data_IF_563267147484
#
_entry.id   IF_563267147484
#
_cell.length_a   1.000
_cell.length_b   1.000
_cell.length_c   1.000
_cell.angle_alpha   90.00
_cell.angle_beta   90.00
_cell.angle_gamma   90.00
#
_symmetry.space_group_name_H-M   'P 1'
#
loop_
_entity.id
_entity.type
_entity.pdbx_description
1 polymer ?
#
# COMPACT_ATOMS: atom_id res chain seq x y z
N UNK A 1 35.22 -6.67 -16.74
CA UNK A 1 35.01 -6.12 -15.83
C UNK A 1 34.75 -5.80 -15.46
N UNK A 2 34.74 -5.94 -15.61
CA UNK A 2 33.75 -5.67 -14.68
C UNK A 2 33.51 -5.16 -14.35
N UNK A 3 33.32 -5.79 -14.23
CA UNK A 3 32.85 -4.94 -13.64
C UNK A 3 32.41 -4.38 -13.60
N UNK A 4 32.25 -4.35 -13.92
CA UNK A 4 31.55 -3.56 -13.23
C UNK A 4 30.88 -3.09 -13.22
N UNK A 5 30.63 -2.87 -13.30
CA UNK A 5 30.30 -2.91 -13.00
C UNK A 5 29.22 -2.42 -12.73
N UNK A 6 29.43 -2.55 -12.61
CA UNK A 6 28.33 -2.14 -12.73
C UNK A 6 27.88 -1.93 -12.08
N UNK A 7 27.67 -1.81 -12.42
CA UNK A 7 27.17 -1.72 -11.74
C UNK A 7 26.21 -1.19 -11.53
N UNK A 8 26.18 -1.10 -11.70
CA UNK A 8 25.31 -0.96 -11.29
C UNK A 8 24.74 -0.69 -11.39
N UNK A 9 25.12 -0.78 -11.13
CA UNK A 9 24.28 -0.69 -10.89
C UNK A 9 23.70 -0.36 -10.19
N UNK A 10 23.74 -0.72 -10.25
CA UNK A 10 22.77 -0.86 -9.95
C UNK A 10 22.19 -0.06 -9.51
N UNK A 11 22.27 -0.29 -10.30
CA UNK A 11 21.73 0.02 -9.84
C UNK A 11 20.46 0.25 -9.30
N UNK A 12 20.57 0.08 -9.42
CA UNK A 12 19.94 0.37 -9.38
C UNK A 12 19.46 0.25 -9.27
N UNK A 13 19.51 0.39 -9.18
CA UNK A 13 18.60 0.34 -8.86
C UNK A 13 17.76 0.89 -8.80
N UNK A 14 17.75 0.57 -8.58
CA UNK A 14 16.81 1.40 -8.63
C UNK A 14 16.38 1.56 -8.61
N UNK A 15 16.33 1.64 -8.29
CA UNK A 15 15.73 2.28 -8.66
C UNK A 15 15.16 2.66 -8.85
N UNK A 16 14.88 2.62 -8.54
CA UNK A 16 14.49 3.27 -8.16
C UNK A 16 13.71 3.88 -8.40
N UNK A 17 13.90 3.99 -8.63
CA UNK A 17 13.22 4.67 -7.91
C UNK A 17 12.69 5.65 -8.12
N UNK A 18 12.80 5.59 -8.41
CA UNK A 18 12.17 6.30 -8.06
C UNK A 18 11.47 6.60 -8.27
N UNK A 19 11.52 6.30 -8.06
CA UNK A 19 10.70 6.83 -8.74
C UNK A 19 9.76 7.87 -7.97
N UNK A 20 10.11 7.46 -7.78
CA UNK A 20 8.96 7.63 -7.59
C UNK A 20 9.07 7.96 -5.87
N UNK A 21 10.14 8.41 -5.42
CA UNK A 21 10.55 8.28 -4.29
C UNK A 21 9.17 9.18 -3.50
N UNK A 22 8.67 9.05 -3.50
CA UNK A 22 7.07 9.72 -3.05
C UNK A 22 6.37 8.47 -2.33
N UNK A 23 6.70 7.53 -1.87
CA UNK A 23 6.03 6.56 -1.04
C UNK A 23 5.93 6.67 0.49
N UNK A 24 5.13 7.24 0.63
CA UNK A 24 4.57 7.26 2.63
C UNK A 24 3.19 6.46 2.80
N UNK A 25 3.19 6.41 4.10
CA UNK A 25 1.92 5.81 5.01
C UNK A 25 2.18 6.71 5.93
N UNK A 26 0.94 6.71 6.31
CA UNK A 26 0.48 7.09 8.34
C UNK A 26 -0.61 6.77 8.32
N UNK A 27 -0.72 6.37 9.67
CA UNK A 27 -2.03 5.68 9.69
C UNK A 27 -2.47 6.01 11.24
N UNK A 28 -3.52 6.25 12.10
CA UNK A 28 -3.94 7.05 12.96
C UNK A 28 -5.36 5.78 13.79
N UNK A 29 -5.70 4.96 15.49
CA UNK A 29 -5.88 4.43 15.31
C UNK A 29 -6.75 4.91 16.79
N UNK A 30 -8.03 4.82 16.57
CA UNK A 30 -9.26 5.55 17.69
C UNK A 30 -10.22 4.23 18.08
N UNK A 31 -10.79 3.80 18.85
CA UNK A 31 -11.58 2.98 19.36
C UNK A 31 -11.82 1.69 18.34
N UNK A 32 -10.49 1.36 18.09
CA UNK A 32 -10.52 0.04 17.75
C UNK A 32 -10.91 0.30 16.11
N UNK A 33 -10.72 1.55 15.50
CA UNK A 33 -11.14 1.92 13.98
C UNK A 33 -9.69 2.49 13.85
N UNK A 34 -8.70 1.84 12.50
CA UNK A 34 -7.53 3.09 11.90
C UNK A 34 -8.07 3.71 10.70
N UNK A 35 -7.22 5.20 10.80
CA UNK A 35 -7.75 5.45 9.20
C UNK A 35 -6.21 5.09 8.71
N UNK A 36 -6.24 4.72 7.37
CA UNK A 36 -4.99 4.66 7.26
C UNK A 36 -5.03 5.34 5.74
N UNK A 37 -3.37 5.98 5.42
CA UNK A 37 -2.89 7.09 4.08
C UNK A 37 -2.00 6.38 4.28
N UNK A 38 -2.24 5.75 2.43
CA UNK A 38 -0.78 5.09 1.94
C UNK A 38 -0.89 6.04 0.10
N UNK A 39 0.58 6.23 0.09
CA UNK A 39 0.68 7.13 -1.32
C UNK A 39 2.16 6.19 -1.65
N UNK A 40 1.19 5.35 -3.13
CA UNK A 40 2.33 4.92 -3.81
C UNK A 40 2.24 3.71 -3.57
N UNK A 41 2.39 2.37 -4.47
CA UNK A 41 1.39 0.93 -4.31
C UNK A 41 2.67 0.23 -3.59
N UNK A 42 2.85 -0.67 -3.69
CA UNK A 42 4.13 -1.78 -3.31
C UNK A 42 4.54 -1.94 -1.86
N UNK A 43 3.49 -1.15 -0.86
CA UNK A 43 4.19 -1.01 0.15
C UNK A 43 3.02 -2.10 1.09
N UNK A 44 3.84 -2.39 2.10
CA UNK A 44 3.43 -3.06 3.41
C UNK A 44 3.33 -1.95 5.05
N UNK A 45 2.28 -1.92 5.64
CA UNK A 45 1.88 -1.15 6.62
C UNK A 45 1.30 -2.27 7.61
N UNK A 46 1.97 -1.81 8.75
CA UNK A 46 1.47 -2.42 10.20
C UNK A 46 0.93 -1.65 10.84
N UNK A 47 -0.86 -1.60 10.85
CA UNK A 47 -1.86 -1.51 11.34
C UNK A 47 -2.53 -2.14 12.08
N UNK A 48 -2.39 -1.44 13.47
CA UNK A 48 -3.01 -2.22 14.66
C UNK A 48 -2.42 -3.95 14.55
N UNK A 49 -1.30 -4.42 14.53
CA UNK A 49 -0.88 -5.71 14.52
C UNK A 49 -1.04 -6.67 13.23
N UNK A 50 -1.52 -5.75 12.61
CA UNK A 50 -1.81 -6.38 10.98
C UNK A 50 -1.03 -6.07 9.79
N UNK A 51 -0.84 -6.46 9.41
CA UNK A 51 0.09 -6.08 8.36
C UNK A 51 -0.69 -6.41 6.91
N UNK A 52 -0.92 -4.66 6.68
CA UNK A 52 -1.51 -4.38 5.58
C UNK A 52 -0.58 -4.26 4.40
N UNK A 53 -1.00 -4.72 2.66
CA UNK A 53 -0.44 -4.18 1.78
C UNK A 53 -0.88 -4.08 0.94
N UNK A 54 -0.78 -3.20 0.15
CA UNK A 54 -1.27 -2.10 -1.13
C UNK A 54 -0.53 -2.56 -2.05
N UNK A 55 -0.90 -3.22 -2.88
CA UNK A 55 0.22 -4.03 -4.11
C UNK A 55 -0.07 -2.73 -5.08
N UNK A 56 -1.51 -2.31 -5.62
CA UNK A 56 -2.05 -1.56 -6.56
C UNK A 56 -2.76 -0.28 -6.71
N UNK A 57 -2.93 0.95 -7.02
CA UNK A 57 -3.23 1.81 -6.38
C UNK A 57 -4.12 2.32 -8.36
N UNK A 58 -5.19 1.99 -8.40
CA UNK A 58 -5.57 3.22 -9.95
C UNK A 58 -6.88 3.56 -9.99
N UNK A 59 -7.26 4.42 -10.60
CA UNK A 59 -8.30 5.31 -10.44
C UNK A 59 -9.41 4.21 -10.36
N UNK A 60 -9.74 3.15 -10.44
CA UNK A 60 -11.08 2.04 -10.36
C UNK A 60 -10.86 1.12 -8.91
N UNK A 61 -9.64 1.14 -8.55
CA UNK A 61 -9.65 0.64 -7.18
C UNK A 61 -8.53 0.54 -6.88
N UNK A 62 -8.13 -0.06 -5.41
CA UNK A 62 -6.81 -0.49 -4.69
C UNK A 62 -6.94 -1.76 -4.60
N UNK A 63 -5.78 -3.05 -4.75
CA UNK A 63 -5.34 -3.78 -4.40
C UNK A 63 -4.53 -3.96 -3.10
N UNK A 64 -5.43 -4.72 -2.25
CA UNK A 64 -5.28 -4.77 -0.52
C UNK A 64 -5.18 -6.01 -0.27
N UNK A 65 -4.30 -6.39 0.94
CA UNK A 65 -4.37 -7.57 1.44
C UNK A 65 -4.12 -7.88 2.88
N UNK A 66 -4.68 -8.56 4.24
CA UNK A 66 -4.03 -8.63 5.30
C UNK A 66 -3.45 -9.57 5.16
N UNK A 67 -2.18 -9.67 5.85
CA UNK A 67 -1.68 -10.99 6.97
C UNK A 67 -1.10 -12.15 5.77
N UNK A 68 -1.14 -11.70 4.69
CA UNK A 68 -0.70 -12.45 3.72
C UNK A 68 -1.89 -13.29 2.77
N UNK A 69 -3.36 -12.56 3.37
CA UNK A 69 -4.55 -12.96 2.68
C UNK A 69 -4.60 -12.73 1.07
N UNK A 70 -5.49 -13.69 0.78
CA UNK A 70 -5.91 -13.23 -1.11
C UNK A 70 -6.08 -11.70 -1.23
N UNK A 71 -5.39 -11.44 -2.18
CA UNK A 71 -5.48 -10.10 -2.18
C UNK A 71 -7.24 -9.53 -3.02
N UNK A 72 -7.57 -8.51 -2.52
CA UNK A 72 -9.17 -7.76 -3.21
C UNK A 72 -9.12 -6.76 -3.30
N UNK A 73 -9.85 -6.53 -4.48
CA UNK A 73 -9.67 -4.84 -5.29
C UNK A 73 -10.92 -4.50 -4.68
N UNK A 74 -10.57 -3.16 -4.26
CA UNK A 74 -11.66 -2.35 -3.36
C UNK A 74 -11.85 -1.42 -4.32
N UNK A 75 -13.37 -0.69 -4.79
CA UNK A 75 -13.10 0.81 -5.47
C UNK A 75 -13.34 2.04 -4.42
N UNK A 76 -13.28 3.35 -4.64
CA UNK A 76 -13.82 3.80 -3.92
C UNK A 76 -15.12 4.07 -3.27
N UNK A 77 -14.91 3.94 -1.61
CA UNK A 77 -16.32 3.84 -1.26
C UNK A 77 -16.53 2.24 -1.02
N UNK A 78 -15.80 1.77 -1.34
CA UNK A 78 -16.55 -0.18 -1.07
C UNK A 78 -15.61 -0.26 0.11
N UNK A 79 -16.50 -1.43 0.52
CA UNK A 79 -16.22 -1.82 1.41
C UNK A 79 -15.78 -3.70 1.57
N UNK A 80 -15.26 -4.22 2.42
CA UNK A 80 -14.83 -5.89 2.22
C UNK A 80 -14.25 -6.42 2.97
N UNK A 81 -14.34 -7.26 3.88
CA UNK A 81 -13.47 -8.42 4.50
C UNK A 81 -12.05 -8.78 4.21
N UNK A 82 -11.09 -8.34 4.18
CA UNK A 82 -9.91 -8.54 3.80
C UNK A 82 -9.59 -9.49 5.12
N UNK A 83 -9.18 -10.48 4.88
CA UNK A 83 -7.74 -11.46 5.96
C UNK A 83 -9.30 -10.77 6.99
N UNK A 84 -8.27 -10.93 8.43
CA UNK A 84 -8.77 -10.81 9.54
C UNK A 84 -9.46 -9.82 9.96
N UNK A 85 -9.55 -8.71 8.73
CA UNK A 85 -10.17 -6.91 9.33
C UNK A 85 -11.12 -6.58 7.92
N UNK A 86 -11.92 -5.71 7.99
CA UNK A 86 -12.85 -5.08 7.60
C UNK A 86 -12.44 -3.79 7.09
N UNK A 87 -11.96 -3.45 5.49
CA UNK A 87 -11.32 -2.67 4.86
C UNK A 87 -12.24 -1.40 3.77
N UNK A 88 -12.49 -0.36 5.01
CA UNK A 88 -13.24 0.76 3.79
C UNK A 88 -12.48 1.77 3.04
N UNK A 89 -12.78 1.52 1.65
CA UNK A 89 -11.78 2.65 0.97
C UNK A 89 -12.36 4.04 1.20
N UNK A 90 -12.22 4.95 1.73
CA UNK A 90 -12.66 6.41 1.62
C UNK A 90 -12.48 7.32 0.59
N UNK A 91 -11.12 7.08 -0.02
CA UNK A 91 -10.45 7.71 -1.24
C UNK A 91 -9.70 7.29 -2.11
N UNK A 92 -9.69 7.52 -3.21
CA UNK A 92 -8.59 7.04 -4.10
C UNK A 92 -8.01 8.19 -5.09
N UNK A 93 -6.94 9.10 -4.92
CA UNK A 93 -6.53 9.75 -5.87
C UNK A 93 -5.02 9.81 -6.51
N UNK A 94 -5.38 9.45 -7.49
CA UNK A 94 -3.99 8.98 -8.24
C UNK A 94 -3.19 7.82 -7.63
N UNK A 95 -1.93 8.35 -6.97
CA UNK A 95 -1.24 6.99 -6.34
C UNK A 95 -1.41 6.96 -4.99
N UNK A 96 -2.49 7.90 -4.48
CA UNK A 96 -2.69 7.42 -2.90
C UNK A 96 -4.48 7.60 -2.58
N UNK A 97 -4.36 6.01 -1.75
CA UNK A 97 -5.58 5.61 -0.98
C UNK A 97 -5.86 5.72 0.51
N UNK A 98 -7.04 5.98 0.65
CA UNK A 98 -7.62 6.63 2.25
C UNK A 98 -8.09 5.31 2.39
N UNK A 99 -8.01 4.97 3.42
CA UNK A 99 -9.42 3.58 3.92
C UNK A 99 -8.77 3.47 5.73
N UNK A 100 -9.98 2.96 5.92
CA UNK A 100 -10.83 2.63 7.61
C UNK A 100 -10.13 1.32 7.89
N UNK A 101 -10.00 0.70 8.65
CA UNK A 101 -9.94 -0.55 8.96
C UNK A 101 -10.14 -1.13 10.37
N UNK A 102 -10.80 -2.11 10.41
CA UNK A 102 -11.37 -2.38 11.40
C UNK A 102 -11.53 -3.92 11.82
#
# INVERSE_FOLDING_TARGET
MKRAVPVLAALAAGGVLVLGGCQSNSHSCVNGECHVTVTGAGQTVEVNDVDVTVSQISGQGVTISANGSTPTTLANGQRARVGPVTITVTSIENDKVKFDLR
#
